data_IF_236662887381
#
_entry.id   IF_236662887381
#
_cell.length_a   1.000
_cell.length_b   1.000
_cell.length_c   1.000
_cell.angle_alpha   90.00
_cell.angle_beta   90.00
_cell.angle_gamma   90.00
#
_symmetry.space_group_name_H-M   'P 1'
#
loop_
_entity.id
_entity.type
_entity.pdbx_description
1 polymer ?
#
# COMPACT_ATOMS: atom_id res chain seq x y z
N UNK A 1 -12.55 -6.73 -36.82
CA UNK A 1 -12.83 -6.42 -36.14
C UNK A 1 -12.20 -6.11 -35.69
N UNK A 2 -12.27 -6.03 -35.57
CA UNK A 2 -11.66 -6.27 -35.29
C UNK A 2 -11.52 -5.70 -34.81
N UNK A 3 -11.90 -5.61 -34.56
CA UNK A 3 -11.62 -5.78 -34.11
C UNK A 3 -11.46 -5.46 -33.74
N UNK A 4 -11.39 -5.45 -33.03
CA UNK A 4 -11.54 -5.42 -32.90
C UNK A 4 -11.24 -4.92 -31.55
N UNK A 5 -11.40 -4.48 -32.30
CA UNK A 5 -11.40 -4.33 -31.34
C UNK A 5 -11.36 -4.48 -30.64
N UNK A 6 -11.36 -4.42 -30.32
CA UNK A 6 -11.55 -4.11 -30.15
C UNK A 6 -10.70 -4.55 -28.90
N UNK A 7 -10.91 -4.37 -29.56
CA UNK A 7 -11.01 -4.24 -28.78
C UNK A 7 -10.54 -4.42 -28.54
N UNK A 8 -10.78 -3.87 -28.02
CA UNK A 8 -10.46 -3.86 -27.98
C UNK A 8 -10.47 -3.41 -27.04
N UNK A 9 -10.38 -3.30 -27.36
CA UNK A 9 -10.43 -2.88 -26.25
C UNK A 9 -10.62 -3.08 -26.25
N UNK A 10 -10.98 -2.61 -25.91
CA UNK A 10 -10.41 -2.58 -25.28
C UNK A 10 -10.37 -2.54 -24.55
N UNK A 11 -10.21 -2.81 -24.14
CA UNK A 11 -10.37 -3.23 -23.50
C UNK A 11 -9.57 -3.48 -22.75
N UNK A 12 -9.56 -3.03 -23.12
CA UNK A 12 -9.24 -2.94 -22.08
C UNK A 12 -9.02 -1.99 -21.71
N UNK A 13 -9.10 -2.14 -21.54
CA UNK A 13 -9.24 -1.14 -20.85
C UNK A 13 -9.50 -1.27 -20.42
N UNK A 14 -9.86 -0.82 -19.92
CA UNK A 14 -10.15 -0.36 -19.20
C UNK A 14 -10.34 -0.82 -18.34
N UNK A 15 -10.33 -0.64 -18.02
CA UNK A 15 -11.00 -0.83 -16.80
C UNK A 15 -10.97 -0.81 -15.82
N UNK A 16 -10.03 -1.03 -15.30
CA UNK A 16 -9.71 -0.35 -14.23
C UNK A 16 -10.09 0.21 -13.46
N UNK A 17 -10.11 1.15 -14.30
CA UNK A 17 -10.92 2.53 -13.64
C UNK A 17 -11.91 1.68 -12.59
N UNK A 18 -13.00 0.51 -12.60
CA UNK A 18 -13.64 -0.32 -11.66
C UNK A 18 -13.29 -0.51 -10.69
N UNK A 19 -12.22 -0.34 -10.09
CA UNK A 19 -11.73 -0.49 -9.01
C UNK A 19 -12.44 -0.44 -8.15
N UNK A 20 -13.16 -1.79 -7.09
CA UNK A 20 -13.70 -1.04 -5.91
C UNK A 20 -12.72 -0.40 -4.74
N UNK A 21 -13.00 0.24 -3.85
CA UNK A 21 -12.09 0.55 -2.93
C UNK A 21 -12.60 -0.39 -1.89
N UNK A 22 -11.07 -0.48 -1.17
CA UNK A 22 -11.15 -1.35 -0.19
C UNK A 22 -10.67 -1.13 0.85
N UNK A 23 -10.43 -1.40 1.99
CA UNK A 23 -9.91 -1.03 3.66
C UNK A 23 -8.40 -1.20 2.99
N UNK A 24 -7.06 -0.70 3.54
CA UNK A 24 -6.05 -1.09 3.86
C UNK A 24 -5.21 -0.62 5.12
N UNK A 25 -4.99 -1.22 5.78
CA UNK A 25 -3.89 -0.46 6.99
C UNK A 25 -2.78 0.82 6.11
N UNK A 26 -3.09 1.75 6.30
CA UNK A 26 -1.70 2.53 6.08
C UNK A 26 -0.62 2.66 6.73
N UNK A 27 0.55 2.42 6.69
CA UNK A 27 1.71 3.09 7.56
C UNK A 27 2.51 4.67 6.82
N UNK A 28 2.62 5.49 7.87
CA UNK A 28 3.62 6.52 7.27
C UNK A 28 4.82 6.79 7.71
N UNK A 29 5.42 7.69 7.20
CA UNK A 29 6.87 7.95 7.67
C UNK A 29 7.60 9.03 7.52
N UNK A 30 7.83 9.24 8.37
CA UNK A 30 8.87 10.92 8.52
C UNK A 30 10.21 10.39 7.84
N UNK A 31 10.60 9.80 7.13
CA UNK A 31 11.70 9.35 6.01
C UNK A 31 11.94 8.41 5.16
N UNK A 32 12.19 8.77 4.29
CA UNK A 32 12.28 7.76 2.71
C UNK A 32 12.98 6.53 3.54
N UNK A 33 14.05 6.83 4.52
CA UNK A 33 14.54 5.72 4.91
C UNK A 33 13.72 4.70 5.53
N UNK A 34 13.04 5.01 6.61
CA UNK A 34 12.18 4.87 7.26
C UNK A 34 11.42 3.91 6.47
N UNK A 35 10.69 4.58 5.28
CA UNK A 35 9.85 3.39 4.67
C UNK A 35 10.52 2.71 3.87
N UNK A 36 11.89 2.47 3.45
CA UNK A 36 12.43 1.64 2.84
C UNK A 36 12.89 0.10 3.63
N UNK A 37 13.38 0.96 5.03
CA UNK A 37 13.39 0.18 6.39
C UNK A 37 12.19 -1.09 6.49
N UNK A 38 11.04 -0.14 6.76
CA UNK A 38 9.62 -1.43 6.92
C UNK A 38 9.95 -2.31 5.20
N UNK A 39 9.92 -1.66 4.25
CA UNK A 39 9.53 -2.70 3.17
C UNK A 39 10.57 -3.95 3.28
N UNK A 40 12.11 -3.98 3.61
CA UNK A 40 12.98 -4.46 3.92
C UNK A 40 12.77 -5.49 4.87
N UNK A 41 12.16 -5.03 6.38
CA UNK A 41 11.75 -5.80 7.08
C UNK A 41 10.21 -6.76 7.13
N UNK A 42 9.47 -6.22 6.02
CA UNK A 42 8.37 -6.98 5.65
C UNK A 42 8.82 -8.21 4.49
N UNK A 43 9.65 -7.68 3.61
CA UNK A 43 10.24 -8.55 3.08
C UNK A 43 10.72 -10.31 3.50
N UNK A 44 11.92 -9.57 4.98
CA UNK A 44 12.48 -10.91 5.68
C UNK A 44 11.60 -11.28 6.44
N UNK A 45 10.69 -11.26 7.07
CA UNK A 45 10.13 -11.52 8.05
C UNK A 45 8.70 -12.19 6.93
N UNK A 46 8.57 -12.16 5.39
CA UNK A 46 7.14 -12.71 5.05
C UNK A 46 5.98 -11.53 5.55
N UNK A 47 5.96 -10.78 5.58
CA UNK A 47 4.92 -9.90 5.61
C UNK A 47 4.58 -9.81 4.36
N UNK A 48 3.58 -9.26 3.61
CA UNK A 48 2.63 -8.95 2.43
C UNK A 48 2.65 -7.45 2.98
N UNK A 49 2.44 -6.85 1.61
CA UNK A 49 2.62 -5.03 1.54
C UNK A 49 3.03 -5.02 0.17
N UNK A 50 3.00 -3.21 0.33
CA UNK A 50 3.93 -3.09 -0.98
C UNK A 50 3.99 -1.24 -0.13
N UNK A 51 5.22 -1.20 -1.16
CA UNK A 51 5.17 0.90 -0.27
C UNK A 51 4.28 1.02 -1.57
N UNK A 52 3.99 2.04 -1.23
CA UNK A 52 2.73 3.57 -2.46
C UNK A 52 2.99 4.68 -2.06
N UNK A 53 2.78 6.08 -3.02
CA UNK A 53 2.85 7.00 -2.86
C UNK A 53 1.41 7.47 -1.52
N UNK A 54 2.13 8.27 -0.70
CA UNK A 54 1.04 8.67 0.72
C UNK A 54 -0.33 9.08 -0.02
N UNK A 55 -1.06 8.64 0.03
CA UNK A 55 -2.32 8.96 -0.53
C UNK A 55 -2.96 10.14 -0.16
N UNK A 56 -4.16 11.04 -0.85
CA UNK A 56 -4.27 12.55 -0.92
C UNK A 56 -4.83 12.59 0.59
N UNK A 57 -5.56 11.77 1.36
CA UNK A 57 -6.08 11.67 2.57
C UNK A 57 -4.86 11.91 3.12
N UNK A 58 -3.95 11.48 3.39
CA UNK A 58 -3.11 11.68 4.33
C UNK A 58 -1.36 12.88 3.63
N UNK A 59 -1.24 12.75 5.01
CA UNK A 59 0.53 13.80 4.36
C UNK A 59 1.73 13.17 4.92
N UNK A 60 2.65 13.27 4.75
CA UNK A 60 3.89 12.54 5.64
C UNK A 60 5.26 13.34 4.72
N UNK A 61 6.26 13.49 5.54
CA UNK A 61 7.02 13.94 5.46
C UNK A 61 7.70 13.33 3.99
N UNK A 62 7.82 11.60 3.79
CA UNK A 62 8.62 11.21 2.87
C UNK A 62 7.77 11.79 1.49
N UNK A 63 6.58 11.34 1.67
CA UNK A 63 5.95 11.09 0.53
C UNK A 63 5.22 9.52 -0.14
N UNK A 64 6.10 8.23 0.76
CA UNK A 64 5.87 7.28 0.88
C UNK A 64 4.75 6.65 2.11
N UNK A 65 4.03 5.33 1.61
CA UNK A 65 3.45 4.76 2.90
C UNK A 65 3.96 3.51 2.52
N UNK A 66 3.23 2.65 3.76
CA UNK A 66 3.19 1.14 3.46
C UNK A 66 1.91 0.83 3.42
N UNK A 67 1.26 -0.03 2.25
CA UNK A 67 0.25 -0.48 2.50
C UNK A 67 0.04 -1.95 2.55
N UNK A 68 -1.11 -2.35 3.65
CA UNK A 68 -0.80 -3.70 4.27
C UNK A 68 -2.58 -4.09 4.23
N UNK A 69 -2.84 -5.36 3.87
CA UNK A 69 -4.34 -6.06 4.13
C UNK A 69 -4.46 -5.75 5.88
N UNK A 70 -5.84 -5.70 6.20
CA UNK A 70 -6.28 -5.27 7.39
C UNK A 70 -6.04 -6.88 8.49
N UNK A 71 -6.19 -7.58 7.23
CA UNK A 71 -6.02 -8.84 7.93
C UNK A 71 -4.74 -9.72 8.11
N UNK A 72 -3.83 -9.23 7.53
CA UNK A 72 -2.18 -9.66 7.40
C UNK A 72 -1.93 -8.48 8.65
N UNK A 73 -2.31 -7.38 8.77
CA UNK A 73 -1.99 -6.15 9.54
C UNK A 73 -2.55 -6.95 10.74
N UNK A 74 -3.07 -7.51 11.14
CA UNK A 74 -3.98 -7.81 12.27
C UNK A 74 -3.23 -9.29 12.70
N UNK A 75 -2.32 -9.63 11.73
CA UNK A 75 -1.63 -11.22 12.28
C UNK A 75 -0.59 -10.75 12.94
N UNK A 76 0.54 -9.64 11.62
CA UNK A 76 1.80 -9.31 12.35
C UNK A 76 2.02 -7.88 12.99
N UNK A 77 0.68 -7.29 13.09
CA UNK A 77 1.18 -5.88 14.23
C UNK A 77 2.13 -5.68 15.14
N UNK A 78 2.45 -6.64 16.06
CA UNK A 78 3.35 -6.92 17.16
C UNK A 78 4.09 -7.21 16.26
N UNK A 79 4.71 -7.65 15.40
CA UNK A 79 5.99 -8.17 14.61
C UNK A 79 6.42 -6.42 14.01
N UNK A 80 5.51 -5.87 13.71
CA UNK A 80 5.97 -4.36 12.51
C UNK A 80 5.92 -3.43 14.07
N UNK A 81 5.05 -3.28 14.62
CA UNK A 81 5.43 -2.50 16.09
C UNK A 81 6.37 -2.65 17.26
N UNK A 82 6.99 -3.78 16.58
CA UNK A 82 7.94 -3.85 17.57
C UNK A 82 9.37 -3.91 16.96
N UNK A 83 9.58 -3.88 15.66
CA UNK A 83 10.54 -3.39 14.81
C UNK A 83 11.85 -2.13 15.21
N UNK A 84 11.12 -1.89 15.24
CA UNK A 84 11.82 -0.34 15.84
C UNK A 84 12.20 1.26 14.90
N UNK A 85 11.36 0.61 13.77
CA UNK A 85 11.36 1.32 12.39
C UNK A 85 10.31 2.66 13.02
N UNK A 86 10.47 3.70 12.72
CA UNK A 86 9.91 4.91 13.27
C UNK A 86 8.23 5.22 12.46
N UNK A 87 7.05 5.14 12.68
CA UNK A 87 5.87 5.03 11.88
C UNK A 87 5.37 6.46 12.63
N UNK A 88 5.22 7.14 11.36
CA UNK A 88 4.41 8.08 11.75
C UNK A 88 2.55 8.43 12.15
N UNK A 89 2.35 7.82 11.11
CA UNK A 89 0.72 7.42 11.05
C UNK A 89 0.83 6.26 10.84
N UNK A 90 -0.08 5.52 11.39
CA UNK A 90 -0.50 4.09 11.81
C UNK A 90 -2.85 4.39 11.14
N UNK A 91 -2.80 4.45 9.99
CA UNK A 91 -4.44 4.42 10.12
C UNK A 91 -5.22 2.99 9.12
N UNK A 92 -6.40 3.28 9.08
CA UNK A 92 -6.92 2.51 8.04
C UNK A 92 -7.61 3.15 7.20
N UNK A 93 -7.92 3.24 6.17
CA UNK A 93 -7.99 3.72 4.69
C UNK A 93 -8.82 2.63 4.16
N UNK A 94 -9.99 3.18 2.77
CA UNK A 94 -10.88 3.08 1.90
C UNK A 94 -9.89 3.41 0.94
N UNK A 95 -9.46 2.93 0.16
CA UNK A 95 -8.84 3.73 -1.14
C UNK A 95 -8.55 2.63 -2.09
#
# INVERSE_FOLDING_TARGET
MSLYPEKILSEKRRVIVMRKKRPYQILTFHTTSAAMAMELYCKEHGISGRLIPVPRELSAGCGLAWRIEPEEYARCKDDLLGSHIEIEQNVELII
#
